data_IF_067523477714
#
_entry.id   IF_067523477714
#
_cell.length_a   1.000
_cell.length_b   1.000
_cell.length_c   1.000
_cell.angle_alpha   90.00
_cell.angle_beta   90.00
_cell.angle_gamma   90.00
#
_symmetry.space_group_name_H-M   'P 1'
#
loop_
_entity.id
_entity.type
_entity.pdbx_description
1 polymer ?
#
# COMPACT_ATOMS: atom_id res chain seq x y z
N UNK A 1 23.04 2.42 -25.84
CA UNK A 1 22.78 3.04 -24.83
C UNK A 1 21.59 2.33 -23.94
N UNK A 2 21.77 2.98 -22.60
CA UNK A 2 21.46 1.94 -20.93
C UNK A 2 19.82 2.47 -21.02
N UNK A 3 18.66 1.98 -21.20
CA UNK A 3 17.36 1.95 -20.90
C UNK A 3 16.70 1.55 -19.76
N UNK A 4 17.24 0.16 -19.71
CA UNK A 4 16.59 -0.75 -18.10
C UNK A 4 17.61 -0.49 -17.39
N UNK A 5 17.97 -0.69 -16.07
CA UNK A 5 19.25 -1.64 -15.42
C UNK A 5 17.89 -2.19 -14.04
N UNK A 6 19.02 -3.58 -14.10
CA UNK A 6 18.38 -4.32 -13.02
C UNK A 6 19.39 -4.57 -12.09
N UNK A 7 19.60 -4.03 -10.81
CA UNK A 7 20.41 -4.05 -9.47
C UNK A 7 19.59 -5.34 -8.97
N UNK A 8 19.99 -6.61 -8.44
CA UNK A 8 19.63 -7.02 -7.87
C UNK A 8 20.04 -8.52 -7.21
N UNK A 9 19.72 -8.66 -5.96
CA UNK A 9 20.91 -9.90 -5.38
C UNK A 9 22.14 -8.98 -4.60
N UNK A 10 22.36 -8.06 -4.72
CA UNK A 10 23.52 -7.15 -3.94
C UNK A 10 23.51 -7.00 -2.58
N UNK A 11 24.51 -8.35 -1.99
CA UNK A 11 24.60 -8.69 -0.76
C UNK A 11 26.23 -8.58 -0.02
N UNK A 12 26.28 -8.25 1.12
CA UNK A 12 27.23 -8.22 1.18
C UNK A 12 28.62 -7.62 1.03
N UNK A 13 28.56 -6.54 0.61
CA UNK A 13 29.06 -5.55 -0.09
C UNK A 13 29.23 -4.08 0.60
N UNK A 14 30.79 -3.83 1.41
CA UNK A 14 30.12 -2.64 2.31
C UNK A 14 30.56 -1.43 1.54
N UNK A 15 29.56 -0.57 0.76
CA UNK A 15 29.74 0.61 0.24
C UNK A 15 29.17 1.39 1.31
N UNK A 16 30.18 2.63 1.12
CA UNK A 16 29.45 3.62 1.87
C UNK A 16 28.59 4.76 1.10
N UNK A 17 28.81 4.50 -0.55
CA UNK A 17 27.46 5.86 -1.12
C UNK A 17 27.41 4.78 -2.62
N UNK A 18 26.12 5.26 -3.12
CA UNK A 18 25.29 4.84 -4.38
C UNK A 18 25.25 6.08 -5.19
N UNK A 19 25.32 5.93 -6.30
CA UNK A 19 24.93 7.15 -7.17
C UNK A 19 24.70 6.63 -8.59
N UNK A 20 23.58 6.68 -8.88
CA UNK A 20 23.38 6.62 -10.47
C UNK A 20 22.59 7.32 -11.28
N UNK A 21 23.64 7.94 -12.26
CA UNK A 21 23.36 8.96 -13.25
C UNK A 21 23.67 8.54 -14.73
N UNK A 22 22.60 8.72 -15.36
CA UNK A 22 22.16 7.52 -16.39
C UNK A 22 20.82 8.59 -17.32
N UNK A 23 21.20 9.28 -18.00
CA UNK A 23 20.22 10.32 -18.74
C UNK A 23 19.31 9.82 -19.51
N UNK A 24 19.37 8.73 -19.72
CA UNK A 24 18.86 8.05 -20.63
C UNK A 24 18.26 6.75 -20.21
N UNK A 25 18.01 6.51 -18.89
CA UNK A 25 17.32 4.97 -18.18
C UNK A 25 16.30 5.44 -17.94
N UNK A 26 15.46 4.78 -18.28
CA UNK A 26 13.63 4.44 -18.31
C UNK A 26 13.39 3.35 -17.24
N UNK A 27 14.21 2.42 -16.52
CA UNK A 27 13.37 2.08 -15.83
C UNK A 27 15.02 1.23 -14.92
N UNK A 28 14.65 1.40 -13.51
CA UNK A 28 15.68 1.26 -12.37
C UNK A 28 14.90 0.03 -11.65
N UNK A 29 15.58 -1.39 -11.76
CA UNK A 29 15.14 -1.87 -10.63
C UNK A 29 15.99 -2.16 -9.52
N UNK A 30 16.20 -1.69 -8.50
CA UNK A 30 17.14 -1.97 -7.35
C UNK A 30 16.55 -2.37 -5.87
N UNK A 31 17.55 -3.85 -5.62
CA UNK A 31 17.57 -4.59 -4.91
C UNK A 31 18.21 -4.82 -3.77
N UNK A 32 18.52 -4.21 -2.43
CA UNK A 32 19.33 -4.69 -1.79
C UNK A 32 18.74 -5.42 -0.57
N UNK A 33 20.15 -6.16 0.03
CA UNK A 33 19.56 -6.80 1.01
C UNK A 33 19.18 -5.63 2.70
N UNK A 34 19.54 -7.06 3.57
CA UNK A 34 19.45 -5.70 4.99
C UNK A 34 20.81 -5.60 4.78
N UNK A 35 20.99 -4.01 5.45
CA UNK A 35 22.53 -3.89 5.95
C UNK A 35 22.38 -4.43 7.45
N UNK A 36 23.53 -3.97 8.18
CA UNK A 36 24.07 -3.31 9.16
C UNK A 36 24.11 -2.18 9.78
N UNK A 37 24.51 -1.46 8.84
CA UNK A 37 25.03 0.06 8.29
C UNK A 37 24.44 0.84 7.79
N UNK A 38 23.74 1.81 7.60
CA UNK A 38 23.38 2.74 6.19
C UNK A 38 24.15 3.37 5.61
N UNK A 39 23.63 3.37 4.25
CA UNK A 39 24.34 4.26 3.21
C UNK A 39 24.56 5.40 4.02
N UNK A 40 25.52 5.98 4.00
CA UNK A 40 26.35 7.72 4.18
C UNK A 40 25.53 8.40 3.18
N UNK A 41 25.22 8.00 1.69
CA UNK A 41 24.60 8.91 1.05
C UNK A 41 23.87 7.93 -0.37
N UNK A 42 22.88 8.29 -0.89
CA UNK A 42 22.25 7.78 -2.16
C UNK A 42 22.16 8.86 -2.70
N UNK A 43 22.28 8.87 -3.98
CA UNK A 43 21.94 9.99 -5.24
C UNK A 43 22.01 9.55 -6.33
N UNK A 44 20.65 10.04 -7.09
CA UNK A 44 19.88 9.69 -8.48
C UNK A 44 19.73 10.97 -9.29
N UNK A 45 20.52 10.99 -10.43
CA UNK A 45 20.46 12.17 -11.62
C UNK A 45 20.07 11.13 -12.84
N UNK A 46 18.56 11.02 -12.72
CA UNK A 46 18.24 9.97 -13.71
C UNK A 46 16.39 10.58 -14.61
N UNK A 47 17.25 11.95 -14.99
CA UNK A 47 15.82 12.58 -15.58
C UNK A 47 14.57 12.00 -16.45
N UNK A 48 15.17 11.02 -17.09
CA UNK A 48 14.26 10.05 -18.15
C UNK A 48 13.97 9.22 -17.34
N UNK A 49 14.10 8.70 -15.91
CA UNK A 49 13.36 7.96 -15.51
C UNK A 49 12.01 7.97 -15.49
N UNK A 50 11.15 6.51 -15.82
CA UNK A 50 9.50 6.26 -15.73
C UNK A 50 9.16 5.71 -14.93
N UNK A 51 10.28 4.03 -14.56
CA UNK A 51 9.93 3.59 -13.90
C UNK A 51 10.76 2.80 -12.59
N UNK A 52 10.79 2.86 -10.84
CA UNK A 52 10.93 2.98 -10.28
C UNK A 52 10.78 1.98 -9.59
N UNK A 53 11.56 0.67 -9.30
CA UNK A 53 11.31 -0.68 -7.98
C UNK A 53 12.71 -0.13 -7.22
N UNK A 54 12.32 0.10 -5.75
CA UNK A 54 13.30 0.38 -5.07
C UNK A 54 13.63 -0.71 -3.58
N UNK A 55 14.39 -1.34 -3.06
CA UNK A 55 14.29 -2.07 -2.32
C UNK A 55 16.03 -1.89 -1.26
N UNK A 56 15.68 -1.45 -0.22
CA UNK A 56 16.60 -0.70 0.44
C UNK A 56 16.42 -0.54 1.97
N UNK A 57 17.72 -0.05 2.73
CA UNK A 57 17.60 0.25 3.97
C UNK A 57 17.98 2.19 4.01
N UNK A 58 16.92 2.59 4.62
CA UNK A 58 16.90 3.86 4.74
C UNK A 58 18.66 4.77 4.48
N UNK A 59 18.99 5.80 3.73
CA UNK A 59 20.35 5.92 3.89
C UNK A 59 20.43 7.10 4.96
N UNK A 60 21.93 7.77 5.23
CA UNK A 60 21.67 8.63 6.13
C UNK A 60 21.26 10.07 5.10
N UNK A 61 21.43 10.37 3.85
CA UNK A 61 20.65 11.12 3.07
C UNK A 61 20.98 10.95 1.54
N UNK A 62 20.03 11.93 1.21
CA UNK A 62 19.71 11.77 -0.19
C UNK A 62 20.32 12.99 -0.65
N UNK A 63 21.66 13.48 -1.11
CA UNK A 63 21.61 14.84 -1.67
C UNK A 63 20.84 15.20 -3.09
N UNK A 64 20.74 14.23 -3.89
CA UNK A 64 20.42 14.60 -5.93
C UNK A 64 19.23 13.65 -5.01
N UNK A 65 18.23 13.50 -5.92
CA UNK A 65 17.07 12.55 -6.21
C UNK A 65 16.35 13.35 -7.34
N UNK A 66 16.87 13.30 -8.95
CA UNK A 66 16.65 14.13 -9.96
C UNK A 66 15.14 12.59 -10.76
N UNK A 67 14.37 12.69 -10.55
CA UNK A 67 13.33 11.90 -11.50
C UNK A 67 12.30 12.49 -12.23
N UNK A 68 12.40 13.23 -13.04
CA UNK A 68 11.76 14.12 -13.69
C UNK A 68 10.57 13.90 -14.32
N UNK A 69 10.62 12.54 -15.10
CA UNK A 69 9.90 11.81 -15.97
C UNK A 69 9.05 10.58 -15.33
N UNK A 70 9.28 10.35 -13.77
CA UNK A 70 8.95 9.00 -12.96
C UNK A 70 7.49 9.17 -12.90
N UNK A 71 6.67 7.68 -13.69
CA UNK A 71 5.35 7.79 -13.34
C UNK A 71 4.94 6.68 -12.36
N UNK A 72 5.61 5.65 -12.19
CA UNK A 72 5.20 4.55 -11.67
C UNK A 72 6.26 3.99 -10.94
N UNK A 73 6.53 4.14 -9.14
CA UNK A 73 7.25 4.17 -8.09
C UNK A 73 6.84 2.38 -7.23
N UNK A 74 7.82 1.78 -7.16
CA UNK A 74 7.44 0.28 -5.52
C UNK A 74 8.59 0.80 -5.23
N UNK A 75 8.13 1.15 -4.14
CA UNK A 75 9.03 1.73 -2.58
C UNK A 75 9.19 0.34 -1.79
N UNK A 76 10.11 0.06 -1.26
CA UNK A 76 10.27 -1.15 -0.33
C UNK A 76 11.68 -0.56 0.47
N UNK A 77 11.21 0.96 1.45
CA UNK A 77 12.44 1.20 2.39
C UNK A 77 12.34 0.92 4.07
N UNK A 78 13.19 0.49 4.14
CA UNK A 78 13.60 -0.08 5.89
C UNK A 78 13.99 1.03 6.54
N UNK A 79 13.18 1.07 7.60
CA UNK A 79 13.36 1.99 8.79
C UNK A 79 14.72 2.31 9.18
N UNK A 80 15.43 3.25 9.16
CA UNK A 80 16.98 3.55 9.82
C UNK A 80 16.69 5.39 10.35
N UNK A 81 17.78 5.55 11.52
CA UNK A 81 17.97 6.77 11.77
C UNK A 81 18.33 8.24 10.51
N UNK A 82 18.31 6.70 9.20
CA UNK A 82 18.48 7.94 8.47
C UNK A 82 17.49 8.65 7.86
N UNK A 83 17.35 9.86 7.01
CA UNK A 83 16.80 10.84 6.36
C UNK A 83 16.31 11.19 5.11
N UNK A 84 15.15 10.47 4.89
CA UNK A 84 14.23 10.20 3.90
C UNK A 84 13.84 11.38 2.66
N UNK A 85 13.82 12.47 3.44
CA UNK A 85 12.81 13.31 3.29
C UNK A 85 13.27 13.59 1.92
N UNK A 86 14.34 13.93 1.46
CA UNK A 86 14.75 14.32 -0.32
C UNK A 86 14.24 12.98 -0.87
N UNK A 87 14.47 12.10 -1.10
CA UNK A 87 13.88 11.31 -1.55
C UNK A 87 12.42 10.75 -1.56
N UNK A 88 11.75 11.21 -0.41
CA UNK A 88 10.22 11.16 -0.76
C UNK A 88 9.77 12.32 -1.81
N UNK A 89 10.41 13.61 -1.49
CA UNK A 89 10.29 14.47 -2.33
C UNK A 89 10.81 14.12 -3.92
N UNK A 90 11.76 13.31 -4.08
CA UNK A 90 11.60 13.18 -5.49
C UNK A 90 10.83 12.52 -6.33
N UNK A 91 9.94 11.25 -5.14
CA UNK A 91 8.69 10.66 -5.98
C UNK A 91 7.69 11.32 -6.21
N UNK A 92 7.43 13.02 -6.13
CA UNK A 92 6.14 13.57 -6.04
C UNK A 92 5.16 14.15 -7.74
N UNK A 93 6.21 13.48 -8.11
CA UNK A 93 5.76 13.16 -9.75
C UNK A 93 4.94 12.14 -10.30
N UNK A 94 5.01 10.93 -9.23
CA UNK A 94 4.43 9.99 -9.89
C UNK A 94 2.90 9.77 -10.12
N UNK A 95 2.16 8.96 -10.66
CA UNK A 95 0.98 8.82 -10.87
C UNK A 95 0.72 7.40 -10.14
N UNK A 96 1.20 6.47 -9.93
CA UNK A 96 0.72 5.52 -9.43
C UNK A 96 2.29 5.05 -8.03
N UNK A 97 2.20 4.47 -6.89
CA UNK A 97 2.91 4.19 -6.05
C UNK A 97 2.46 3.27 -5.09
N UNK A 98 3.32 2.27 -4.91
CA UNK A 98 3.46 0.99 -4.42
C UNK A 98 3.98 1.47 -2.96
N UNK A 99 4.03 0.97 -1.79
CA UNK A 99 4.88 1.12 -0.75
C UNK A 99 4.27 0.28 0.14
N UNK A 100 5.74 -0.31 1.13
CA UNK A 100 5.44 -1.45 1.78
C UNK A 100 5.08 -1.00 3.07
N UNK A 101 4.70 -1.93 3.77
CA UNK A 101 4.59 -1.77 5.56
C UNK A 101 5.35 -0.70 6.09
N UNK A 102 6.83 -1.41 6.00
CA UNK A 102 8.34 -0.87 6.22
C UNK A 102 8.20 0.55 5.99
N UNK A 103 8.02 0.83 4.56
CA UNK A 103 8.17 2.50 4.00
C UNK A 103 6.96 3.01 4.67
N UNK A 104 5.56 2.72 5.03
CA UNK A 104 4.74 3.50 6.07
C UNK A 104 6.05 4.35 7.13
N UNK A 105 6.21 3.61 8.14
CA UNK A 105 6.86 3.96 8.84
C UNK A 105 8.44 4.88 8.93
N UNK A 106 9.04 5.06 7.57
CA UNK A 106 9.73 5.84 7.17
C UNK A 106 9.29 7.05 6.87
N UNK A 107 8.25 6.97 6.39
CA UNK A 107 7.31 8.46 5.80
C UNK A 107 7.24 8.92 7.52
N UNK A 108 6.48 8.09 8.39
CA UNK A 108 6.42 9.01 9.56
C UNK A 108 7.66 9.33 10.53
N UNK A 109 8.75 8.53 10.57
CA UNK A 109 9.75 8.57 11.51
C UNK A 109 11.18 9.23 10.62
N UNK A 110 11.64 8.99 9.43
CA UNK A 110 12.89 9.14 9.02
C UNK A 110 12.38 10.70 7.78
N UNK A 111 11.34 11.10 7.65
CA UNK A 111 10.72 12.25 7.20
C UNK A 111 10.83 12.94 7.42
N UNK A 112 10.86 14.59 7.83
CA UNK A 112 9.87 15.80 8.41
C UNK A 112 9.00 16.21 8.51
N UNK A 113 8.52 15.81 6.84
CA UNK A 113 7.18 15.87 6.61
C UNK A 113 6.96 14.92 4.98
N UNK A 114 6.09 14.53 5.50
CA UNK A 114 5.21 13.91 4.54
C UNK A 114 4.80 14.84 3.10
N UNK A 115 5.33 14.67 1.49
CA UNK A 115 5.32 16.23 0.99
C UNK A 115 3.70 15.63 0.12
N UNK A 116 3.29 16.45 -0.56
CA UNK A 116 2.27 16.81 -1.90
C UNK A 116 2.24 15.93 -2.87
N UNK A 117 1.66 15.05 -2.93
CA UNK A 117 1.55 13.99 -4.48
C UNK A 117 0.16 14.53 -4.82
N UNK A 118 -0.04 15.61 -5.80
CA UNK A 118 -0.48 16.25 -6.69
C UNK A 118 -0.88 15.25 -7.92
N UNK A 119 -0.21 14.71 -8.13
CA UNK A 119 -0.11 13.79 -9.84
C UNK A 119 -0.82 12.51 -9.03
N UNK A 120 -0.89 12.20 -7.89
CA UNK A 120 -0.69 10.31 -7.52
C UNK A 120 -2.24 10.15 -7.58
N UNK A 121 -2.62 9.16 -8.30
CA UNK A 121 -4.21 9.24 -8.57
C UNK A 121 -4.31 7.25 -8.19
N UNK A 122 -3.20 6.36 -7.89
CA UNK A 122 -2.88 5.38 -7.30
C UNK A 122 -2.03 4.96 -6.64
N UNK A 123 -2.93 4.52 -5.66
CA UNK A 123 -1.81 4.34 -4.33
C UNK A 123 -1.75 2.91 -3.43
N UNK A 124 -0.47 2.09 -3.48
CA UNK A 124 -1.20 0.61 -3.07
C UNK A 124 0.16 0.87 -1.94
N UNK A 125 -0.72 0.01 -1.05
CA UNK A 125 -0.01 -0.44 0.66
C UNK A 125 0.32 -1.78 0.72
N UNK A 126 1.43 -2.56 0.46
CA UNK A 126 1.70 -3.37 0.91
C UNK A 126 1.98 -3.82 1.99
N UNK A 127 1.31 -4.20 3.55
CA UNK A 127 0.85 -4.57 4.35
C UNK A 127 1.79 -5.46 4.80
N UNK A 128 1.89 -6.65 4.20
CA UNK A 128 2.41 -8.09 4.45
C UNK A 128 2.00 -8.57 5.87
N UNK A 129 0.82 -8.35 5.83
CA UNK A 129 -0.42 -8.83 7.08
C UNK A 129 0.61 -8.40 8.26
N UNK A 130 1.03 -7.14 8.18
CA UNK A 130 1.60 -7.33 9.53
C UNK A 130 1.06 -5.39 9.84
N UNK A 131 0.38 -4.71 9.17
CA UNK A 131 -0.14 -3.36 9.18
C UNK A 131 -1.17 -3.04 8.85
N UNK A 132 -2.52 -2.51 9.59
CA UNK A 132 -3.69 -2.00 9.29
C UNK A 132 -3.76 -0.43 8.83
N UNK A 133 -4.86 -0.57 8.43
CA UNK A 133 -5.13 0.78 7.60
C UNK A 133 -5.20 1.86 8.15
N UNK A 134 -5.55 1.68 10.11
CA UNK A 134 -4.83 2.78 11.15
C UNK A 134 -3.53 3.51 10.95
N UNK A 135 -2.61 2.95 10.48
CA UNK A 135 -1.29 2.86 10.43
C UNK A 135 -1.01 3.44 9.41
N UNK A 136 -1.56 4.38 8.67
CA UNK A 136 -1.40 5.19 7.27
C UNK A 136 -1.13 6.11 7.95
N UNK A 137 0.00 7.15 7.28
CA UNK A 137 0.57 8.22 7.83
C UNK A 137 -0.49 8.88 8.11
N UNK A 138 -1.13 9.84 8.69
CA UNK A 138 -2.43 11.07 8.54
C UNK A 138 -2.04 11.69 7.42
N UNK A 139 -0.71 12.45 7.04
CA UNK A 139 -0.62 13.15 6.21
C UNK A 139 -0.46 12.46 4.49
N UNK A 140 -0.49 10.79 4.28
CA UNK A 140 -0.60 10.74 3.04
C UNK A 140 -1.53 10.64 2.48
N UNK A 141 -3.02 10.50 2.86
CA UNK A 141 -4.19 10.36 2.10
C UNK A 141 -4.42 12.25 1.88
N UNK A 142 -4.01 12.98 2.65
CA UNK A 142 -4.23 14.23 3.16
C UNK A 142 -3.99 15.33 1.98
N UNK A 143 -2.21 15.07 2.09
CA UNK A 143 -1.38 15.00 0.65
C UNK A 143 -1.71 14.80 -0.56
N UNK A 144 -2.37 14.15 -0.78
CA UNK A 144 -2.64 13.15 -2.31
C UNK A 144 -3.96 13.60 -2.99
N UNK A 145 -4.49 14.76 -2.81
CA UNK A 145 -5.87 15.33 -3.37
C UNK A 145 -6.49 14.67 -4.65
N UNK A 146 -5.82 13.99 -5.66
CA UNK A 146 -6.26 13.60 -6.53
C UNK A 146 -5.84 11.89 -6.34
N UNK A 147 -5.90 11.71 -5.63
CA UNK A 147 -5.44 9.38 -5.56
C UNK A 147 -7.25 9.46 -5.23
N UNK A 148 -7.36 8.56 -6.62
CA UNK A 148 -8.89 8.30 -7.14
C UNK A 148 -8.99 6.51 -6.86
N UNK A 149 -7.84 6.12 -6.85
CA UNK A 149 -7.78 4.39 -6.33
C UNK A 149 -6.70 4.08 -4.88
N UNK A 150 -7.23 3.30 -3.73
CA UNK A 150 -6.55 2.88 -3.19
C UNK A 150 -6.47 1.75 -2.65
N UNK A 151 -5.41 0.58 -2.57
CA UNK A 151 -5.37 -0.65 -2.83
C UNK A 151 -4.47 -1.21 -1.58
N UNK A 152 -4.91 -1.67 -0.81
CA UNK A 152 -5.03 -2.47 0.48
C UNK A 152 -4.41 -3.63 0.30
N UNK A 153 -3.36 -4.35 0.41
CA UNK A 153 -2.79 -5.77 0.04
C UNK A 153 -2.34 -6.25 1.60
N UNK A 154 -3.17 -7.28 2.04
CA UNK A 154 -2.85 -7.97 3.35
C UNK A 154 -3.14 -7.70 4.48
N UNK A 155 -4.17 -7.50 4.63
CA UNK A 155 -4.66 -6.71 5.76
C UNK A 155 -4.97 -7.36 7.29
N UNK A 156 -4.95 -9.17 6.93
CA UNK A 156 -4.65 -9.70 7.85
C UNK A 156 -3.77 -9.82 8.18
N UNK A 157 -3.67 -9.78 9.58
CA UNK A 157 -2.30 -10.60 10.74
C UNK A 157 -2.56 -12.15 11.11
N UNK A 158 -2.01 -12.42 10.62
CA UNK A 158 -1.44 -13.64 11.96
C UNK A 158 -0.80 -13.60 13.28
N UNK A 159 -1.37 -13.93 14.49
CA UNK A 159 -1.55 -13.55 16.12
C UNK A 159 -0.27 -14.30 16.24
N UNK A 160 0.52 -13.96 17.05
CA UNK A 160 1.44 -15.08 17.68
C UNK A 160 1.10 -16.64 18.34
N UNK A 161 -0.41 -16.31 18.66
CA UNK A 161 -0.94 -17.60 18.96
C UNK A 161 -1.55 -18.77 17.62
N UNK A 162 -1.03 -17.88 16.07
CA UNK A 162 -1.47 -18.98 15.24
C UNK A 162 -3.08 -18.72 14.57
N UNK A 163 -3.84 -17.60 15.36
CA UNK A 163 -5.19 -17.11 15.03
C UNK A 163 -4.91 -16.01 13.84
N UNK A 164 -5.56 -16.07 12.64
CA UNK A 164 -5.90 -15.28 12.09
C UNK A 164 -6.38 -13.73 12.52
N UNK A 165 -6.32 -13.19 12.56
CA UNK A 165 -7.18 -11.82 13.19
C UNK A 165 -7.11 -10.73 12.35
N UNK A 166 -8.43 -9.47 12.54
CA UNK A 166 -7.69 -8.37 11.63
C UNK A 166 -7.03 -7.67 12.21
N UNK A 167 -6.18 -6.68 11.85
CA UNK A 167 -5.53 -5.60 12.64
C UNK A 167 -6.84 -4.61 12.86
N UNK A 168 -7.64 -5.49 13.75
CA UNK A 168 -8.30 -4.52 14.65
C UNK A 168 -7.94 -3.63 15.73
N UNK A 169 -8.05 -2.72 15.86
CA UNK A 169 -7.34 -1.65 16.68
C UNK A 169 -7.40 -1.46 17.82
N UNK A 170 -8.53 -2.35 18.26
CA UNK A 170 -8.81 -2.35 20.20
C UNK A 170 -7.83 -3.05 21.15
N UNK A 171 -7.09 -4.29 20.17
CA UNK A 171 -5.34 -4.24 21.17
C UNK A 171 -4.93 -3.45 21.54
N UNK A 172 -5.40 -2.36 22.66
CA UNK A 172 -4.66 -1.36 23.07
C UNK A 172 -4.17 -0.25 22.31
N UNK A 173 -4.92 0.81 21.49
CA UNK A 173 -4.73 2.28 21.73
C UNK A 173 -5.70 3.09 21.67
N UNK A 174 -6.37 3.62 22.95
CA UNK A 174 -7.28 4.66 23.09
C UNK A 174 -6.39 6.30 22.75
N UNK A 175 -6.97 6.31 21.34
CA UNK A 175 -6.46 8.12 21.10
C UNK A 175 -7.26 8.32 19.90
N UNK A 176 -8.26 8.96 20.14
CA UNK A 176 -9.15 9.24 18.51
C UNK A 176 -8.30 9.68 17.84
N UNK A 177 -7.45 8.91 16.44
CA UNK A 177 -6.69 9.77 15.57
C UNK A 177 -7.38 10.03 14.84
N UNK A 178 -7.74 10.93 14.33
CA UNK A 178 -8.75 11.54 13.53
C UNK A 178 -8.47 10.43 11.74
N UNK A 179 -9.26 9.78 11.51
CA UNK A 179 -8.77 8.79 10.08
C UNK A 179 -8.83 9.76 9.24
N UNK A 180 -7.62 9.85 8.66
CA UNK A 180 -7.08 10.29 7.27
C UNK A 180 -8.19 10.10 6.18
N UNK A 181 -8.98 8.99 6.49
CA UNK A 181 -9.92 8.62 5.70
C UNK A 181 -11.05 9.30 5.05
N UNK A 182 -11.46 10.15 6.29
CA UNK A 182 -12.87 11.09 5.93
C UNK A 182 -12.58 12.38 5.28
N UNK A 183 -11.09 12.29 5.10
CA UNK A 183 -10.03 13.46 4.32
C UNK A 183 -10.22 13.01 2.91
N UNK A 184 -10.17 11.86 2.70
CA UNK A 184 -9.64 10.84 1.64
C UNK A 184 -10.96 11.54 0.37
N UNK A 185 -9.91 11.98 -0.89
CA UNK A 185 -10.78 12.06 -1.95
C UNK A 185 -10.87 10.10 -2.91
N UNK A 186 -10.39 9.14 -1.94
CA UNK A 186 -10.53 8.07 -2.82
C UNK A 186 -12.12 7.59 -3.02
N UNK A 187 -12.33 7.14 -4.27
CA UNK A 187 -13.28 6.74 -4.62
C UNK A 187 -13.55 5.32 -4.97
N UNK A 188 -12.53 4.96 -5.58
CA UNK A 188 -12.30 3.32 -5.41
C UNK A 188 -11.00 2.58 -4.33
N UNK A 189 -12.05 1.94 -3.61
CA UNK A 189 -10.99 1.00 -1.83
C UNK A 189 -11.17 0.07 -2.81
N UNK A 190 -9.96 -0.76 -2.79
CA UNK A 190 -9.59 -2.36 -3.17
C UNK A 190 -8.80 -3.18 -2.30
N UNK A 191 -9.52 -4.15 -1.17
CA UNK A 191 -8.93 -4.63 -0.40
C UNK A 191 -8.43 -6.25 -0.82
N UNK A 192 -7.09 -6.48 -0.90
CA UNK A 192 -6.54 -7.65 -1.66
C UNK A 192 -6.30 -8.62 -0.50
N UNK A 193 -6.26 -10.09 -0.92
CA UNK A 193 -5.75 -10.84 -0.25
C UNK A 193 -6.63 -11.14 1.37
N UNK A 194 -8.09 -10.92 0.83
CA UNK A 194 -8.85 -11.17 2.22
C UNK A 194 -9.25 -12.65 2.06
N UNK A 195 -9.63 -13.36 3.49
CA UNK A 195 -10.07 -14.89 3.97
C UNK A 195 -9.51 -15.30 3.97
N UNK A 196 -8.45 -15.79 5.00
CA UNK A 196 -7.40 -17.09 5.18
C UNK A 196 -8.07 -17.71 6.46
N UNK A 197 -9.61 -17.14 6.36
CA UNK A 197 -10.09 -17.41 7.60
C UNK A 197 -11.69 -18.49 7.48
N UNK A 198 -11.71 -19.31 8.49
CA UNK A 198 -13.22 -20.26 7.70
C UNK A 198 -14.63 -19.35 7.70
N UNK A 199 -15.63 -20.14 7.13
CA UNK A 199 -16.26 -19.28 6.07
C UNK A 199 -17.49 -18.77 7.28
N UNK A 200 -17.52 -18.88 8.68
CA UNK A 200 -18.62 -18.01 9.82
C UNK A 200 -17.56 -17.19 10.18
N UNK A 201 -16.58 -16.96 10.23
CA UNK A 201 -15.71 -15.37 10.46
C UNK A 201 -15.52 -14.41 8.93
N UNK A 202 -15.75 -14.92 8.11
CA UNK A 202 -15.70 -14.61 6.84
C UNK A 202 -16.77 -13.31 6.80
N UNK A 203 -17.84 -13.42 7.35
CA UNK A 203 -18.97 -13.42 7.15
C UNK A 203 -19.16 -11.74 8.17
N UNK A 204 -18.83 -12.13 9.46
CA UNK A 204 -18.50 -10.76 10.41
C UNK A 204 -17.65 -9.65 10.14
N UNK A 205 -16.18 -10.42 9.67
CA UNK A 205 -14.95 -9.39 8.98
C UNK A 205 -15.59 -8.76 8.05
N UNK A 206 -16.25 -8.83 7.25
CA UNK A 206 -16.66 -8.75 5.46
C UNK A 206 -17.66 -7.78 6.16
N UNK A 207 -18.59 -7.75 6.91
CA UNK A 207 -19.68 -6.70 7.13
C UNK A 207 -19.08 -5.69 7.77
N UNK A 208 -18.31 -6.29 9.02
CA UNK A 208 -17.97 -4.82 10.04
C UNK A 208 -16.55 -4.07 9.06
N UNK A 209 -15.95 -4.63 8.01
CA UNK A 209 -15.19 -3.56 7.21
C UNK A 209 -15.94 -2.86 6.20
N UNK A 210 -16.80 -3.41 5.49
CA UNK A 210 -18.12 -2.57 4.48
C UNK A 210 -18.32 -1.56 5.19
N UNK A 211 -19.17 -1.62 6.61
CA UNK A 211 -19.82 -0.49 7.52
C UNK A 211 -18.66 -0.07 8.02
N UNK A 212 -17.30 0.15 8.39
CA UNK A 212 -16.78 0.81 8.43
C UNK A 212 -16.20 1.65 7.31
N UNK A 213 -15.50 0.95 6.15
CA UNK A 213 -15.30 2.49 4.99
C UNK A 213 -16.47 3.03 4.36
N UNK A 214 -17.62 2.34 4.52
CA UNK A 214 -19.04 3.46 4.19
C UNK A 214 -19.34 4.50 4.85
N UNK A 215 -18.92 4.34 6.42
CA UNK A 215 -19.00 5.29 7.43
C UNK A 215 -17.54 6.66 7.12
N UNK A 216 -16.65 6.01 7.03
CA UNK A 216 -15.77 6.67 7.24
C UNK A 216 -15.33 7.32 5.63
N UNK A 217 -15.43 6.86 4.58
CA UNK A 217 -14.70 7.30 3.68
C UNK A 217 -16.13 8.14 2.62
N UNK A 218 -16.25 8.95 2.88
CA UNK A 218 -17.75 9.70 2.36
C UNK A 218 -18.15 10.02 0.68
N UNK A 219 -16.87 9.79 0.30
CA UNK A 219 -16.22 10.05 -1.46
C UNK A 219 -16.28 8.33 -2.20
N UNK A 220 -16.28 7.62 -0.70
CA UNK A 220 -16.18 6.22 -2.16
C UNK A 220 -17.53 5.85 -2.71
N UNK A 221 -16.86 5.42 -3.80
CA UNK A 221 -18.03 5.29 -5.40
C UNK A 221 -17.90 3.69 -5.52
N UNK A 222 -16.69 2.98 -5.25
CA UNK A 222 -16.41 1.40 -4.96
C UNK A 222 -15.70 0.85 -4.22
N UNK A 223 -16.50 -0.37 -3.82
CA UNK A 223 -15.48 -1.02 -2.64
C UNK A 223 -15.45 -2.77 -3.14
N UNK A 224 -13.92 -2.67 -3.69
CA UNK A 224 -13.80 -4.14 -3.81
C UNK A 224 -13.28 -5.05 -2.93
N UNK A 225 -13.86 -6.40 -2.74
CA UNK A 225 -12.74 -6.94 -1.83
C UNK A 225 -12.17 -8.15 -3.05
N UNK A 226 -10.48 -8.64 -2.42
CA UNK A 226 -10.38 -9.80 -3.60
C UNK A 226 -10.33 -10.86 -2.29
N UNK A 227 -11.19 -11.95 -2.15
CA UNK A 227 -11.24 -13.15 -1.37
C UNK A 227 -9.87 -14.67 -1.93
N UNK A 228 -8.57 -14.57 -1.59
CA UNK A 228 -8.14 -15.46 -2.29
C UNK A 228 -9.11 -16.87 -1.34
N UNK A 229 -9.41 -18.00 -1.96
CA UNK A 229 -10.41 -19.10 -1.58
C UNK A 229 -9.86 -20.19 -1.65
N UNK A 230 -8.32 -20.34 -0.67
CA UNK A 230 -8.00 -21.40 0.04
C UNK A 230 -9.21 -23.01 0.76
N UNK A 231 -10.07 -23.10 0.02
CA UNK A 231 -11.06 -23.67 0.55
C UNK A 231 -11.00 -25.39 -0.24
N UNK A 232 -12.07 -26.02 0.39
CA UNK A 232 -12.31 -27.39 -0.10
C UNK A 232 -13.83 -26.89 -1.35
N UNK A 233 -13.60 -27.88 -2.20
CA UNK A 233 -14.98 -26.75 -2.99
C UNK A 233 -15.86 -27.50 -1.97
N UNK A 234 -16.50 -27.57 -1.08
CA UNK A 234 -17.97 -27.72 -0.71
C UNK A 234 -18.15 -26.42 0.45
N UNK A 235 -16.82 -25.71 0.84
CA UNK A 235 -16.77 -24.81 1.72
C UNK A 235 -17.23 -23.41 0.99
N UNK A 236 -16.12 -23.87 -0.50
CA UNK A 236 -16.58 -22.37 -1.59
C UNK A 236 -17.97 -22.19 -1.61
N UNK A 237 -18.77 -23.06 -2.36
CA UNK A 237 -20.28 -23.04 -2.13
C UNK A 237 -20.73 -22.28 -1.53
N UNK A 238 -20.75 -22.59 0.01
CA UNK A 238 -21.45 -22.43 0.93
C UNK A 238 -21.02 -20.11 1.34
N UNK A 239 -19.39 -20.47 1.03
CA UNK A 239 -18.59 -19.12 1.15
C UNK A 239 -19.47 -18.14 -0.14
N UNK A 240 -19.70 -18.65 -1.19
CA UNK A 240 -20.33 -17.69 -2.41
C UNK A 240 -21.72 -18.09 -2.01
N UNK A 241 -22.55 -18.42 -1.66
CA UNK A 241 -23.83 -18.35 -1.41
C UNK A 241 -23.85 -17.25 0.07
N UNK A 242 -22.82 -17.32 0.94
CA UNK A 242 -22.61 -15.76 1.49
C UNK A 242 -22.72 -14.93 1.35
N UNK A 243 -21.63 -14.66 0.49
CA UNK A 243 -21.45 -13.23 -0.31
C UNK A 243 -22.51 -13.19 -0.41
N UNK A 244 -23.23 -13.59 -1.64
CA UNK A 244 -23.73 -13.44 -2.33
C UNK A 244 -25.39 -12.79 -1.41
N UNK A 245 -25.46 -13.51 -0.42
CA UNK A 245 -26.87 -13.28 0.45
C UNK A 245 -26.46 -11.87 0.98
N UNK A 246 -24.72 -11.70 1.55
CA UNK A 246 -24.34 -10.46 2.34
C UNK A 246 -24.56 -9.06 1.49
N UNK A 247 -23.93 -9.24 -0.03
CA UNK A 247 -24.31 -8.06 -0.97
C UNK A 247 -25.54 -7.89 -1.51
N UNK A 248 -26.97 -8.70 -1.67
CA UNK A 248 -28.30 -8.43 -1.58
C UNK A 248 -28.81 -8.00 -0.16
N UNK A 249 -27.97 -8.05 0.56
CA UNK A 249 -28.18 -7.28 2.05
C UNK A 249 -27.91 -6.13 2.27
N UNK A 250 -26.58 -5.54 2.17
CA UNK A 250 -26.41 -4.72 2.07
C UNK A 250 -27.11 -3.19 1.14
N UNK A 251 -27.46 -2.52 1.74
CA UNK A 251 -28.57 -1.40 1.18
C UNK A 251 -27.53 -0.53 1.41
N UNK A 252 -26.57 0.37 0.18
CA UNK A 252 -25.80 1.45 -0.05
C UNK A 252 -26.17 1.75 -1.74
N UNK A 253 -27.06 3.62 -1.47
CA UNK A 253 -27.74 3.88 -2.66
C UNK A 253 -26.43 4.55 -3.23
N UNK A 254 -24.89 4.62 -2.57
CA UNK A 254 -24.01 5.87 -2.98
C UNK A 254 -22.49 4.79 -3.42
N UNK A 255 -22.18 3.47 -2.80
CA UNK A 255 -21.29 2.30 -3.34
C UNK A 255 -21.55 1.22 -3.71
N UNK A 256 -20.84 1.22 -4.92
CA UNK A 256 -21.19 -0.10 -5.06
C UNK A 256 -20.18 -1.05 -4.87
N UNK A 257 -20.46 -1.90 -4.20
CA UNK A 257 -19.66 -3.10 -3.33
C UNK A 257 -19.61 -4.27 -4.75
N UNK A 258 -18.06 -4.80 -4.58
CA UNK A 258 -17.69 -6.22 -5.54
C UNK A 258 -17.13 -6.90 -4.77
N UNK A 259 -17.36 -7.98 -5.29
CA UNK A 259 -16.35 -8.93 -4.21
C UNK A 259 -16.13 -10.28 -5.34
N UNK A 260 -14.41 -10.29 -5.36
CA UNK A 260 -14.08 -10.82 -6.58
C UNK A 260 -13.32 -12.12 -6.07
N UNK A 261 -13.72 -13.06 -6.03
CA UNK A 261 -12.79 -14.32 -5.96
C UNK A 261 -11.73 -14.77 -7.29
N UNK A 262 -10.52 -15.62 -7.02
CA UNK A 262 -9.52 -16.27 -8.10
C UNK A 262 -10.89 -17.06 -9.23
N UNK A 263 -11.75 -17.61 -9.23
CA UNK A 263 -12.61 -18.42 -9.39
C UNK A 263 -13.87 -17.63 -10.71
N UNK A 264 -14.61 -16.44 -10.09
CA UNK A 264 -16.00 -15.74 -10.10
C UNK A 264 -15.37 -14.12 -9.56
N UNK A 265 -16.29 -13.07 -10.44
CA UNK A 265 -16.59 -11.61 -9.88
C UNK A 265 -18.22 -11.92 -10.04
N UNK A 266 -18.66 -11.58 -8.35
CA UNK A 266 -19.84 -11.00 -8.05
C UNK A 266 -20.06 -9.57 -7.50
N UNK A 267 -21.42 -8.78 -7.99
CA UNK A 267 -21.17 -7.50 -8.22
C UNK A 267 -22.62 -7.07 -8.13
N UNK A 268 -22.84 -6.16 -7.23
CA UNK A 268 -24.00 -5.81 -6.97
C UNK A 268 -24.79 -4.11 -7.22
N UNK A 269 -24.97 -4.17 -8.27
CA UNK A 269 -25.43 -2.18 -8.91
C UNK A 269 -26.71 -2.38 -7.69
N UNK A 270 -27.43 -1.34 -6.38
CA UNK A 270 -28.29 -0.86 -6.44
C UNK A 270 -29.10 0.00 -7.26
N UNK A 271 -30.38 -0.36 -7.89
CA UNK A 271 -30.78 0.86 -8.88
C UNK A 271 -31.13 2.18 -7.97
#
# INVERSE_FOLDING_TARGET
MLEDLVMDGIFGFAWDFASVSVTTLKRLTFYWGVRNENLKSVSFDTPNLVYLDYTDTVADKYPKVNFGLLVEAKINLRKTDGNATNFIVGLCNVKILNLSSDTLEVLTYCCKAIPLFNNLTHLTIDGNGRIGWKSLPAGLLKNSPNLETLVLLGLLYKSRYGELRWCNPDEKEEEEIPTCLSSSPVKVLKIMEFGSVGPDEIEEQLLEQINYFLEKMPNLEQLIFYIDLQFEEADLIAVFNLLHRLLNGIASSKCHIKIITEELCVSSTVP
#
